data_IF_030699864089
#
_entry.id   IF_030699864089
#
_cell.length_a   1.000
_cell.length_b   1.000
_cell.length_c   1.000
_cell.angle_alpha   90.00
_cell.angle_beta   90.00
_cell.angle_gamma   90.00
#
_symmetry.space_group_name_H-M   'P 1'
#
loop_
_entity.id
_entity.type
_entity.pdbx_description
1 polymer ?
#
# COMPACT_ATOMS: atom_id res chain seq x y z
N UNK A 1 -22.86 11.18 -10.47
CA UNK A 1 -22.74 9.50 -9.78
C UNK A 1 -22.04 9.86 -8.97
N UNK A 2 -21.70 8.85 -8.00
CA UNK A 2 -21.30 8.56 -6.68
C UNK A 2 -19.70 7.63 -7.55
N UNK A 3 -19.09 7.99 -6.71
CA UNK A 3 -17.10 7.61 -6.70
C UNK A 3 -17.14 6.08 -6.02
N UNK A 4 -16.38 5.73 -7.28
CA UNK A 4 -16.57 4.24 -7.41
C UNK A 4 -15.60 4.11 -5.88
N UNK A 5 -15.64 3.18 -4.99
CA UNK A 5 -14.60 3.29 -3.61
C UNK A 5 -13.91 1.85 -3.56
N UNK A 6 -12.40 2.30 -3.53
CA UNK A 6 -11.35 0.96 -4.03
C UNK A 6 -10.26 1.30 -2.81
N UNK A 7 -10.28 -0.09 -1.86
CA UNK A 7 -9.43 -0.35 -1.20
C UNK A 7 -8.01 -0.76 -1.37
N UNK A 8 -6.88 -0.49 -1.18
CA UNK A 8 -5.89 -1.16 -1.57
C UNK A 8 -4.95 -1.59 -0.57
N UNK A 9 -4.64 -2.78 -0.34
CA UNK A 9 -3.62 -3.74 1.03
C UNK A 9 -2.00 -3.23 0.51
N UNK A 10 -1.77 -3.10 1.24
CA UNK A 10 0.00 -2.47 0.88
C UNK A 10 0.05 -1.30 0.06
N UNK A 11 1.24 -0.50 0.85
CA UNK A 11 1.10 1.46 0.42
C UNK A 11 3.07 1.09 -0.17
N UNK A 12 3.04 -0.11 -0.97
CA UNK A 12 4.23 -0.34 -1.48
C UNK A 12 4.64 0.59 -2.85
N UNK A 13 5.57 0.10 -3.53
CA UNK A 13 5.79 0.96 -5.11
C UNK A 13 4.56 0.21 -6.07
N UNK A 14 3.95 -0.77 -6.25
CA UNK A 14 2.58 -0.98 -6.99
C UNK A 14 1.61 -0.60 -6.28
N UNK A 15 0.97 0.15 -4.93
CA UNK A 15 0.11 0.62 -4.94
C UNK A 15 0.31 2.25 -5.38
N UNK A 16 1.41 2.51 -5.05
CA UNK A 16 1.48 4.31 -4.83
C UNK A 16 1.42 4.46 -6.73
N UNK A 17 2.00 3.59 -7.43
CA UNK A 17 1.84 3.70 -8.81
C UNK A 17 0.37 3.62 -9.79
N UNK A 18 -0.28 2.50 -9.11
CA UNK A 18 -1.34 2.35 -9.53
C UNK A 18 -2.78 3.52 -9.56
N UNK A 19 -1.92 3.83 -8.23
CA UNK A 19 -3.74 5.39 -7.39
C UNK A 19 -2.90 6.16 -8.45
N UNK A 20 -1.71 6.68 -8.61
CA UNK A 20 -1.60 8.05 -9.03
C UNK A 20 -1.84 7.61 -11.14
N UNK A 21 -1.73 6.40 -11.40
CA UNK A 21 -1.94 6.53 -12.75
C UNK A 21 -3.61 6.19 -12.59
N UNK A 22 -4.67 5.94 -11.78
CA UNK A 22 -5.54 5.45 -11.81
C UNK A 22 -6.52 7.01 -11.58
N UNK A 23 -5.89 8.04 -10.84
CA UNK A 23 -6.87 9.35 -10.30
C UNK A 23 -6.30 10.25 -12.13
N UNK A 24 -5.47 10.07 -12.79
CA UNK A 24 -5.34 10.64 -14.17
C UNK A 24 -6.76 10.06 -15.27
N UNK A 25 -7.08 8.98 -14.58
CA UNK A 25 -8.27 8.14 -15.26
C UNK A 25 -9.80 8.90 -15.44
N UNK A 26 -10.08 9.32 -13.88
CA UNK A 26 -11.04 9.75 -13.36
C UNK A 26 -11.14 9.92 -11.79
N UNK A 27 -12.32 10.29 -11.30
CA UNK A 27 -12.63 10.54 -9.81
C UNK A 27 -12.82 8.97 -9.00
N UNK A 28 -12.05 8.69 -7.94
CA UNK A 28 -12.32 7.40 -7.22
C UNK A 28 -12.56 7.82 -5.81
N UNK A 29 -12.72 6.97 -4.74
CA UNK A 29 -12.55 6.79 -3.44
C UNK A 29 -11.77 5.87 -3.10
N UNK A 30 -10.41 6.34 -3.06
CA UNK A 30 -8.92 5.65 -2.83
C UNK A 30 -8.74 5.42 -0.38
N UNK A 31 -8.68 4.48 -0.29
CA UNK A 31 -8.25 4.27 0.51
C UNK A 31 -7.06 2.92 0.96
N UNK A 32 -5.83 3.36 1.61
CA UNK A 32 -5.07 2.35 1.74
C UNK A 32 -4.65 2.16 3.06
N UNK A 33 -4.72 0.45 3.09
CA UNK A 33 -4.55 0.19 4.54
C UNK A 33 -3.02 -0.38 4.51
N UNK A 34 -1.47 -0.36 5.17
CA UNK A 34 -0.36 -0.77 5.21
C UNK A 34 -0.17 -1.02 6.92
N UNK A 35 0.48 -2.05 7.22
CA UNK A 35 0.79 -2.63 8.59
C UNK A 35 2.07 -1.81 9.27
N UNK A 36 2.93 -0.94 8.08
CA UNK A 36 3.78 -0.09 8.18
C UNK A 36 3.30 1.21 8.67
N UNK A 37 4.22 2.24 9.57
CA UNK A 37 3.73 3.48 10.04
C UNK A 37 4.17 4.34 8.51
N UNK A 38 4.52 3.81 7.51
CA UNK A 38 4.77 4.82 6.38
C UNK A 38 4.69 3.67 5.04
N UNK A 39 4.37 4.59 4.21
CA UNK A 39 4.38 3.83 3.01
C UNK A 39 5.96 3.90 1.97
N UNK A 40 6.06 3.02 0.88
CA UNK A 40 7.09 2.88 0.46
C UNK A 40 7.32 1.41 0.18
N UNK A 41 6.86 0.10 1.59
CA UNK A 41 7.21 -1.19 1.67
C UNK A 41 8.87 -1.65 1.59
N UNK A 42 9.20 -2.34 0.54
CA UNK A 42 10.39 -2.64 -0.08
C UNK A 42 11.78 -1.64 -0.16
N UNK A 43 10.89 -0.64 -1.00
CA UNK A 43 12.12 0.55 -1.32
C UNK A 43 12.26 1.26 0.12
N UNK A 44 11.75 1.20 0.98
CA UNK A 44 12.01 1.78 2.56
C UNK A 44 12.98 0.60 3.26
N UNK A 45 12.42 -0.70 3.49
CA UNK A 45 12.77 -1.21 4.84
C UNK A 45 13.89 -2.14 3.86
N UNK A 46 14.25 -2.22 2.62
CA UNK A 46 15.31 -3.40 2.07
C UNK A 46 16.28 -3.05 1.26
N UNK A 47 16.00 -1.59 0.40
CA UNK A 47 17.07 -0.53 -0.04
C UNK A 47 18.23 0.17 0.56
N UNK A 48 19.11 -0.20 0.44
CA UNK A 48 20.21 1.02 1.37
C UNK A 48 19.81 2.63 0.31
N UNK A 49 20.21 3.35 1.22
CA UNK A 49 20.12 4.72 0.64
C UNK A 49 20.33 5.27 -0.15
N UNK A 50 21.98 4.79 0.03
CA UNK A 50 22.87 5.15 -0.90
C UNK A 50 22.66 4.53 -2.13
N UNK A 51 22.01 3.28 -2.50
CA UNK A 51 21.55 2.97 -3.85
C UNK A 51 20.14 3.79 -4.18
N UNK A 52 19.24 4.38 -3.41
CA UNK A 52 17.83 4.44 -3.61
C UNK A 52 17.29 5.61 -2.59
N UNK A 53 17.11 6.68 -3.06
CA UNK A 53 16.88 8.05 -2.42
C UNK A 53 15.10 8.09 -2.27
N UNK A 54 15.02 7.93 -0.76
CA UNK A 54 13.37 7.33 -0.81
C UNK A 54 12.57 8.68 -0.83
N UNK A 55 13.19 9.97 -0.98
CA UNK A 55 12.54 11.30 -1.21
C UNK A 55 11.64 11.20 -1.89
N UNK A 56 11.77 10.66 -2.97
CA UNK A 56 10.59 10.62 -3.99
C UNK A 56 9.21 9.92 -3.26
N UNK A 57 9.33 9.05 -2.46
CA UNK A 57 8.49 8.15 -1.63
C UNK A 57 7.50 9.35 -1.17
N UNK A 58 7.87 9.96 -0.27
CA UNK A 58 7.47 11.17 0.42
C UNK A 58 6.81 12.26 -0.33
N UNK A 59 7.11 12.68 -1.51
CA UNK A 59 6.73 13.74 -2.71
C UNK A 59 5.64 13.00 -2.89
N UNK A 60 5.33 11.66 -3.51
CA UNK A 60 4.65 10.70 -4.00
C UNK A 60 2.94 11.02 -3.07
N UNK A 61 3.50 10.66 -2.06
CA UNK A 61 2.24 10.38 -0.73
C UNK A 61 1.84 11.76 -0.59
N UNK A 62 2.83 12.75 -0.57
CA UNK A 62 1.85 14.12 -0.43
C UNK A 62 0.79 14.41 -1.48
N UNK A 63 1.34 14.13 -2.72
CA UNK A 63 0.49 14.36 -3.87
C UNK A 63 -0.51 13.56 -3.81
N UNK A 64 -0.63 12.58 -3.36
CA UNK A 64 -1.66 11.43 -3.50
C UNK A 64 -2.56 12.02 -2.35
N UNK A 65 -2.20 12.17 -1.07
CA UNK A 65 -3.11 12.61 0.13
C UNK A 65 -3.73 14.36 -0.53
N UNK A 66 -2.90 14.79 -1.23
CA UNK A 66 -3.21 16.14 -1.07
C UNK A 66 -4.47 16.15 -2.47
N UNK A 67 -4.74 14.53 -3.07
CA UNK A 67 -5.35 14.44 -4.53
C UNK A 67 -6.93 13.39 -3.71
N UNK A 68 -7.05 13.45 -1.94
CA UNK A 68 -7.96 13.09 -1.90
C UNK A 68 -7.47 11.37 -1.04
N UNK A 69 -6.38 10.85 -1.38
CA UNK A 69 -6.37 9.56 -0.74
C UNK A 69 -5.78 9.44 0.48
N UNK A 70 -7.02 8.76 1.18
CA UNK A 70 -6.97 8.12 2.39
C UNK A 70 -5.98 6.96 3.03
N UNK A 71 -4.73 7.06 3.59
CA UNK A 71 -3.80 6.36 4.20
C UNK A 71 -4.01 5.74 5.45
N UNK A 72 -4.40 4.90 6.20
CA UNK A 72 -4.41 4.52 7.04
C UNK A 72 -2.89 2.96 7.42
N UNK A 73 -2.15 3.92 8.04
CA UNK A 73 -1.47 2.86 8.55
C UNK A 73 -1.01 2.42 10.23
N UNK A 74 -0.51 1.07 10.15
CA UNK A 74 -0.07 0.08 11.58
C UNK A 74 -1.74 -0.32 11.30
N UNK A 75 -1.87 -0.79 10.38
CA UNK A 75 -3.48 -1.59 9.99
C UNK A 75 -3.13 -3.03 9.06
N UNK A 76 -3.25 -3.93 9.96
CA UNK A 76 -3.31 -4.81 9.28
C UNK A 76 -4.64 -5.97 9.09
N UNK A 77 -4.77 -6.26 7.83
CA UNK A 77 -5.74 -6.22 6.89
C UNK A 77 -6.03 -8.01 7.70
N UNK A 78 -6.86 -8.52 7.90
CA UNK A 78 -6.71 -9.91 8.53
C UNK A 78 -6.84 -10.23 9.92
N UNK A 79 -6.22 -9.18 10.57
CA UNK A 79 -5.78 -9.31 12.31
C UNK A 79 -6.73 -8.07 12.75
N UNK A 80 -6.76 -6.75 12.37
CA UNK A 80 -7.25 -5.77 12.82
C UNK A 80 -8.51 -4.90 12.39
N UNK A 81 -8.28 -5.13 11.54
CA UNK A 81 -9.65 -5.48 9.90
C UNK A 81 -10.16 -6.86 9.37
N UNK A 82 -11.36 -7.34 9.71
CA UNK A 82 -11.51 -8.60 8.85
C UNK A 82 -11.46 -8.14 7.48
N UNK A 83 -10.94 -9.21 6.37
CA UNK A 83 -11.07 -8.89 4.88
C UNK A 83 -12.47 -8.95 4.90
N UNK A 84 -13.50 -9.86 5.29
CA UNK A 84 -14.88 -9.44 4.85
C UNK A 84 -15.27 -7.82 5.09
N UNK A 85 -15.23 -7.24 5.69
CA UNK A 85 -15.66 -5.56 6.34
C UNK A 85 -14.85 -4.84 4.70
N UNK A 86 -14.00 -5.34 4.22
CA UNK A 86 -13.28 -4.56 3.34
C UNK A 86 -14.77 -5.06 1.88
N UNK A 87 -14.82 -6.09 2.04
CA UNK A 87 -15.86 -6.90 0.72
C UNK A 87 -17.38 -6.30 1.54
N UNK A 88 -17.63 -5.50 2.00
CA UNK A 88 -18.80 -5.34 2.13
C UNK A 88 -18.94 -3.20 1.94
N UNK A 89 -17.84 -2.84 2.13
CA UNK A 89 -17.30 -1.02 1.94
C UNK A 89 -16.97 -1.03 0.90
N UNK A 90 -16.26 -1.56 -0.34
CA UNK A 90 -15.41 -1.17 -0.88
C UNK A 90 -16.25 -1.77 -2.28
N UNK A 91 -16.19 -1.09 -3.71
CA UNK A 91 -16.48 -2.19 -4.99
C UNK A 91 -14.83 -2.37 -5.37
N UNK A 92 -14.08 -2.78 -5.51
CA UNK A 92 -12.64 -3.49 -5.84
C UNK A 92 -11.89 -3.26 -4.48
N UNK A 93 -11.22 -4.35 -4.77
CA UNK A 93 -9.98 -4.25 -3.39
C UNK A 93 -9.02 -4.46 -4.46
N UNK A 94 -7.66 -4.32 -3.93
CA UNK A 94 -6.38 -4.25 -4.54
C UNK A 94 -5.21 -5.07 -3.37
N UNK A 95 -4.81 -6.36 -3.44
CA UNK A 95 -4.26 -6.76 -2.64
C UNK A 95 -2.23 -6.89 -3.50
N UNK A 96 -1.98 -6.33 -3.13
CA UNK A 96 -0.41 -5.41 -3.44
C UNK A 96 0.93 -5.78 -2.03
N UNK A 97 0.62 -6.28 -0.97
CA UNK A 97 1.26 -6.55 0.23
C UNK A 97 2.58 -7.04 -0.05
N UNK A 98 3.71 -7.12 -1.48
CA UNK A 98 4.45 -8.34 -1.23
C UNK A 98 4.51 -9.79 -0.85
N UNK A 99 6.14 -9.48 -0.83
CA UNK A 99 6.52 -10.65 -0.12
C UNK A 99 6.76 -10.61 1.52
N UNK A 100 6.34 -10.57 2.07
CA UNK A 100 6.45 -10.34 3.53
C UNK A 100 7.50 -11.67 4.46
N UNK A 101 7.71 -12.67 4.03
CA UNK A 101 8.56 -13.24 4.74
C UNK A 101 9.50 -14.18 3.79
N UNK A 102 10.86 -14.58 4.27
CA UNK A 102 12.26 -15.11 2.98
C UNK A 102 12.01 -16.25 2.76
N UNK A 103 11.82 -16.89 1.70
CA UNK A 103 12.67 -18.34 1.46
C UNK A 103 13.46 -18.82 1.93
N UNK A 104 13.36 -20.02 2.81
CA UNK A 104 14.02 -20.40 3.37
C UNK A 104 15.16 -21.56 2.62
N UNK A 105 14.49 -21.84 1.66
CA UNK A 105 14.63 -22.96 0.62
C UNK A 105 14.82 -24.41 1.23
N UNK A 106 13.87 -24.50 2.31
CA UNK A 106 14.54 -25.80 3.05
C UNK A 106 15.48 -25.61 3.81
N UNK A 107 16.12 -24.73 4.21
CA UNK A 107 17.11 -24.70 5.01
C UNK A 107 16.59 -24.12 6.49
N UNK A 108 17.32 -25.01 7.53
CA UNK A 108 16.86 -24.07 9.24
C UNK A 108 17.82 -22.72 9.00
N UNK A 109 17.49 -22.24 9.08
CA UNK A 109 18.44 -21.16 9.49
C UNK A 109 18.15 -20.36 11.10
N UNK A 110 18.92 -20.75 12.04
CA UNK A 110 18.61 -19.77 13.47
C UNK A 110 18.86 -19.13 12.73
N UNK A 111 18.16 -17.81 13.83
CA UNK A 111 17.95 -16.56 13.12
C UNK A 111 18.95 -14.79 13.55
#
# INVERSE_FOLDING_TARGET
>A
MTKKRIAYIGAGPATLYSIQTLLKLGEYDVEVFDMNDRAGGACYTGIPQFRFNTSFIDKLMDELTSAGVTFHFQTTIGKDIPFSDLQKKFDRIVVAIGAQVENMFGLEAKG
#
